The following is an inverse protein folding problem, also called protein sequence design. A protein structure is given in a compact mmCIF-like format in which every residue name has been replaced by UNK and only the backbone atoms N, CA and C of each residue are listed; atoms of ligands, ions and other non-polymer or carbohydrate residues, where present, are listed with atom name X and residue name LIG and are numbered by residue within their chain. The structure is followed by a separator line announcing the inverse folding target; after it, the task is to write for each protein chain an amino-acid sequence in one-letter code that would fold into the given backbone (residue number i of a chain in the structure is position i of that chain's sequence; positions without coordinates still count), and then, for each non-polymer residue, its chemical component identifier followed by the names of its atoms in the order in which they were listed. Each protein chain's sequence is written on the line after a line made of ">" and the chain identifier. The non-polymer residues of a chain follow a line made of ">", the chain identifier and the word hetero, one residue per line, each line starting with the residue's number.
data_IF_289316596645
#
_entry.id   IF_289316596645
#
_cell.length_a   1.000
_cell.length_b   1.000
_cell.length_c   1.000
_cell.angle_alpha   90.00
_cell.angle_beta   90.00
_cell.angle_gamma   90.00
#
_symmetry.space_group_name_H-M   'P 1'
#
loop_
_entity.id
_entity.type
_entity.pdbx_description
1 polymer ?
#
# COMPACT_ATOMS: atom_id res chain seq x y z
N UNK A 1 22.10 9.77 -3.89
CA UNK A 1 21.91 11.27 -3.13
C UNK A 1 23.29 11.50 -2.67
N UNK A 2 23.62 12.62 -2.23
CA UNK A 2 24.45 13.03 -1.45
C UNK A 2 24.32 13.44 -0.05
N UNK A 3 24.87 12.48 1.03
CA UNK A 3 24.23 13.16 1.88
C UNK A 3 25.02 14.01 3.41
N UNK A 4 25.73 15.11 2.01
CA UNK A 4 26.50 16.58 3.07
C UNK A 4 26.03 17.60 2.63
N UNK A 5 24.78 17.24 1.34
CA UNK A 5 23.99 18.51 1.41
C UNK A 5 22.49 18.93 1.75
N UNK A 6 21.90 17.35 2.16
CA UNK A 6 20.84 17.12 2.70
C UNK A 6 19.74 17.90 2.06
N UNK A 7 19.73 18.05 0.49
CA UNK A 7 19.34 19.14 -0.52
C UNK A 7 17.45 18.29 -0.52
N UNK A 8 16.08 18.41 -0.07
CA UNK A 8 15.08 18.03 -0.32
C UNK A 8 14.16 18.95 -0.90
N UNK A 9 13.45 18.47 -1.90
CA UNK A 9 12.18 19.08 -2.59
C UNK A 9 10.63 18.85 -2.02
N UNK A 10 9.80 20.10 -2.56
CA UNK A 10 8.30 19.03 -1.85
C UNK A 10 7.63 18.87 -3.82
N UNK A 11 7.53 17.11 -3.87
CA UNK A 11 6.78 16.78 -5.00
C UNK A 11 5.65 16.82 -4.96
N UNK A 12 4.78 16.67 -4.06
CA UNK A 12 3.67 17.05 -4.13
C UNK A 12 3.16 17.59 -2.61
N UNK A 13 1.91 18.03 -2.24
CA UNK A 13 1.27 18.97 -0.97
C UNK A 13 -0.24 18.96 -0.76
N UNK A 14 -0.77 18.93 0.07
CA UNK A 14 -2.39 19.31 0.28
C UNK A 14 -2.75 17.93 0.76
N UNK A 15 -1.90 16.96 1.27
CA UNK A 15 -2.59 15.79 2.03
C UNK A 15 -2.88 15.91 3.23
N UNK A 16 -4.28 14.98 3.67
CA UNK A 16 -4.45 14.56 4.96
C UNK A 16 -3.55 13.63 5.81
N UNK A 17 -2.51 14.14 6.83
CA UNK A 17 -1.64 13.33 7.42
C UNK A 17 -1.25 12.26 6.76
N UNK A 18 -0.43 12.35 5.65
CA UNK A 18 0.32 11.28 4.72
C UNK A 18 1.15 10.59 5.69
N UNK A 19 1.19 9.03 5.62
CA UNK A 19 2.00 8.27 6.54
C UNK A 19 2.69 7.12 5.45
N UNK A 20 2.49 6.94 4.37
CA UNK A 20 3.19 6.03 3.95
C UNK A 20 2.98 6.46 1.93
N UNK A 21 4.33 6.24 1.56
CA UNK A 21 4.53 6.49 0.22
C UNK A 21 5.33 5.46 -0.60
N UNK A 22 4.74 5.08 -1.70
CA UNK A 22 5.27 4.06 -2.42
C UNK A 22 5.53 4.98 -4.32
N UNK A 23 6.66 5.16 -4.78
CA UNK A 23 6.47 4.94 -6.13
C UNK A 23 6.33 3.85 -7.07
N UNK A 24 5.21 4.08 -8.09
CA UNK A 24 4.83 3.22 -9.15
C UNK A 24 5.88 2.86 -10.54
N UNK A 25 6.06 2.20 -11.17
CA UNK A 25 6.76 1.87 -12.42
C UNK A 25 6.76 2.76 -13.37
N UNK A 26 5.45 3.69 -13.42
CA UNK A 26 4.93 4.71 -14.43
C UNK A 26 5.98 6.38 -13.78
N UNK A 27 6.58 6.16 -12.54
CA UNK A 27 7.06 7.31 -11.90
C UNK A 27 5.81 7.82 -10.86
N UNK A 28 4.70 7.79 -10.97
CA UNK A 28 3.77 8.29 -9.90
C UNK A 28 4.23 7.83 -8.38
N UNK A 29 3.47 8.56 -7.82
CA UNK A 29 3.74 8.21 -6.54
C UNK A 29 2.55 8.12 -5.75
N UNK A 30 1.76 6.54 -4.90
CA UNK A 30 0.51 6.73 -4.08
C UNK A 30 1.11 6.64 -2.72
N UNK A 31 0.53 7.56 -2.13
CA UNK A 31 0.43 8.53 -0.55
C UNK A 31 -0.69 7.27 0.22
N UNK A 32 -0.55 7.03 1.34
CA UNK A 32 -1.61 6.69 2.17
C UNK A 32 -1.76 7.88 2.95
N UNK A 33 -2.57 8.10 3.25
CA UNK A 33 -3.65 9.24 4.03
C UNK A 33 -4.25 8.47 5.33
N UNK A 34 -3.84 8.58 6.68
CA UNK A 34 -3.91 8.65 7.92
C UNK A 34 -5.72 8.91 7.75
N UNK A 35 -6.12 9.63 7.10
CA UNK A 35 -7.61 10.44 6.99
C UNK A 35 -8.37 9.20 6.62
N UNK A 36 -8.34 8.35 5.98
CA UNK A 36 -8.91 7.58 4.76
C UNK A 36 -8.92 7.09 3.73
N UNK A 37 -7.85 7.72 3.14
CA UNK A 37 -7.76 7.13 1.66
C UNK A 37 -6.67 7.14 1.07
N UNK A 38 -6.16 6.79 0.14
CA UNK A 38 -5.00 6.81 -1.05
C UNK A 38 -5.11 7.64 -2.09
N UNK A 39 -4.11 8.30 -2.29
CA UNK A 39 -3.90 9.18 -3.08
C UNK A 39 -2.94 8.96 -4.30
N UNK A 40 -3.01 8.78 -5.86
CA UNK A 40 -1.79 9.10 -6.75
C UNK A 40 -1.58 9.78 -7.50
N UNK A 41 -0.34 10.37 -7.43
CA UNK A 41 0.24 11.82 -8.08
C UNK A 41 0.61 11.50 -9.41
N UNK A 42 0.55 11.70 -10.50
CA UNK A 42 1.08 11.16 -11.60
C UNK A 42 2.16 12.35 -11.86
N UNK A 43 3.38 11.92 -12.64
CA UNK A 43 4.38 12.63 -12.96
C UNK A 43 4.67 14.44 -13.28
N UNK A 44 3.30 14.32 -14.01
CA UNK A 44 2.40 15.75 -14.14
C UNK A 44 1.71 16.65 -12.90
N UNK A 45 1.65 15.99 -11.74
CA UNK A 45 1.00 16.54 -10.85
C UNK A 45 -0.09 16.32 -10.83
N UNK A 46 -1.20 15.57 -11.83
CA UNK A 46 -2.19 14.87 -11.76
C UNK A 46 -2.70 14.08 -10.79
N UNK A 47 -3.76 14.48 -9.75
CA UNK A 47 -4.10 13.52 -8.40
C UNK A 47 -5.36 12.56 -8.82
N UNK A 48 -5.41 11.75 -8.31
CA UNK A 48 -6.62 10.49 -8.41
C UNK A 48 -6.71 10.10 -6.96
N UNK A 49 -7.54 9.72 -6.51
CA UNK A 49 -7.99 9.77 -4.84
C UNK A 49 -8.36 8.00 -5.21
N UNK A 50 -7.59 6.59 -4.33
CA UNK A 50 -7.87 5.70 -4.95
C UNK A 50 -8.48 5.21 -3.38
N UNK A 51 -9.46 4.31 -3.61
CA UNK A 51 -9.62 2.78 -2.09
C UNK A 51 -10.58 3.19 -1.18
N UNK A 52 -12.06 4.09 -2.10
CA UNK A 52 -12.86 4.11 -0.78
C UNK A 52 -13.35 2.52 -0.24
N UNK A 53 -13.29 3.04 1.25
CA UNK A 53 -13.66 1.94 2.45
C UNK A 53 -11.93 1.58 3.48
N UNK A 54 -11.21 2.48 2.82
CA UNK A 54 -10.13 2.24 4.51
C UNK A 54 -10.67 2.77 5.30
N UNK A 55 -10.54 2.12 6.30
CA UNK A 55 -11.26 2.83 7.80
C UNK A 55 -9.83 3.60 8.23
N UNK A 56 -8.65 3.49 8.19
CA UNK A 56 -7.55 4.09 8.46
C UNK A 56 -5.96 3.64 8.33
N UNK A 57 -5.82 3.88 6.73
CA UNK A 57 -4.87 3.65 5.97
C UNK A 57 -3.41 3.71 7.23
N UNK A 58 -2.59 2.67 6.66
CA UNK A 58 -1.24 2.89 7.68
C UNK A 58 0.04 3.28 6.95
N UNK A 59 0.80 3.32 7.17
CA UNK A 59 2.58 3.09 6.71
C UNK A 59 2.91 2.50 5.43
N UNK A 60 2.49 1.66 5.81
CA UNK A 60 2.83 -0.03 5.05
C UNK A 60 2.01 0.12 3.57
N UNK A 61 2.74 0.34 2.86
CA UNK A 61 2.28 0.35 1.10
C UNK A 61 3.33 -0.12 0.35
N UNK A 62 3.00 -0.42 -0.65
CA UNK A 62 3.86 -1.47 -1.40
C UNK A 62 3.13 -1.27 -3.08
N UNK A 63 3.85 -1.18 -4.30
CA UNK A 63 3.57 -1.56 -5.56
C UNK A 63 3.42 -2.83 -5.99
N UNK A 64 2.05 -3.53 -6.27
CA UNK A 64 2.00 -4.40 -7.11
C UNK A 64 1.28 -4.53 -8.50
N UNK A 65 2.64 -4.40 -9.31
CA UNK A 65 2.44 -4.21 -10.97
C UNK A 65 2.49 -3.06 -10.89
N UNK A 66 2.09 -2.58 -12.15
CA UNK A 66 1.58 -1.18 -13.02
C UNK A 66 0.57 -0.90 -12.53
N UNK A 67 -0.82 -1.35 -11.95
CA UNK A 67 -1.56 -0.47 -12.11
C UNK A 67 -1.90 -1.24 -10.59
N UNK A 68 -1.55 -1.04 -9.80
CA UNK A 68 -2.43 -1.56 -8.39
C UNK A 68 -1.05 -1.19 -7.35
N UNK A 69 -1.68 -1.05 -6.09
CA UNK A 69 -0.75 -1.07 -4.45
C UNK A 69 -1.17 -2.08 -3.80
N UNK A 70 -0.90 -2.65 -2.79
CA UNK A 70 -1.02 -3.08 -1.14
C UNK A 70 -0.61 -2.29 -0.61
N UNK A 71 -2.04 -2.01 0.86
CA UNK A 71 -1.24 -1.36 1.68
C UNK A 71 -2.34 -1.89 2.58
N UNK A 72 -1.60 -1.40 3.57
CA UNK A 72 -2.11 -1.97 5.38
C UNK A 72 -3.73 -0.91 5.90
N UNK A 73 -4.72 -1.42 6.00
CA UNK A 73 -5.59 -0.44 6.38
C UNK A 73 -5.49 -0.80 7.97
N UNK A 74 -4.72 0.22 8.88
CA UNK A 74 -4.31 0.27 9.99
C UNK A 74 -5.71 0.13 11.23
N UNK A 75 -6.57 0.61 10.50
CA UNK A 75 -8.21 0.65 11.36
C UNK A 75 -9.20 -0.41 11.32
N UNK A 76 -8.83 -0.97 10.22
CA UNK A 76 -9.39 -2.25 9.41
C UNK A 76 -9.13 -3.23 9.76
N UNK A 77 -7.67 -3.60 10.97
CA UNK A 77 -7.20 -4.96 10.87
C UNK A 77 -6.71 -5.71 9.70
N UNK A 78 -6.51 -5.02 8.54
CA UNK A 78 -6.04 -5.83 7.33
C UNK A 78 -5.21 -5.07 6.39
N UNK A 79 -4.70 -5.95 5.03
CA UNK A 79 -4.31 -5.75 4.33
C UNK A 79 -4.85 -5.66 2.92
N UNK A 80 -5.08 -4.83 1.78
CA UNK A 80 -5.79 -4.49 0.72
C UNK A 80 -4.92 -4.54 -0.69
N UNK A 81 -5.45 -4.39 -1.52
CA UNK A 81 -4.74 -4.38 -2.58
C UNK A 81 -5.68 -3.46 -3.78
N UNK A 82 -5.64 -2.22 -4.09
CA UNK A 82 -5.89 -1.49 -4.52
C UNK A 82 -5.72 -0.94 -6.42
N UNK A 83 -6.37 -1.53 -6.74
CA UNK A 83 -6.41 -1.54 -8.21
C UNK A 83 -6.36 0.41 -8.67
N UNK A 84 -5.91 0.41 -10.12
CA UNK A 84 -6.14 2.06 -10.93
C UNK A 84 -7.40 2.50 -10.97
N UNK A 85 -8.04 1.63 -11.19
CA UNK A 85 -9.42 1.25 -11.62
C UNK A 85 -10.81 1.77 -10.76
N UNK A 86 -10.10 1.63 -9.55
CA UNK A 86 -11.13 1.69 -8.53
C UNK A 86 -11.21 0.64 -7.66
N UNK A 87 -11.45 0.06 -8.16
CA UNK A 87 -11.54 -1.69 -8.05
C UNK A 87 -10.45 -1.66 -6.43
N UNK A 88 -11.16 -2.25 -5.07
CA UNK A 88 -10.37 -2.40 -4.11
C UNK A 88 -10.71 -4.14 -3.14
N UNK A 89 -10.02 -4.86 -2.88
CA UNK A 89 -9.89 -6.30 -2.45
C UNK A 89 -9.45 -6.63 -1.01
N UNK A 90 -9.94 -7.43 -0.28
CA UNK A 90 -9.12 -7.72 0.55
C UNK A 90 -8.45 -8.76 0.55
N UNK A 91 -6.68 -8.64 1.17
CA UNK A 91 -6.13 -9.71 0.55
C UNK A 91 -5.74 -10.57 1.90
N UNK A 92 -6.17 -9.78 3.09
CA UNK A 92 -6.08 -10.48 4.68
C UNK A 92 -6.88 -9.76 5.42
N UNK A 93 -7.90 -10.39 6.22
CA UNK A 93 -8.27 -9.78 7.62
C UNK A 93 -7.50 -10.02 8.65
N UNK A 94 -7.82 -9.47 10.17
CA UNK A 94 -7.53 -9.76 11.21
C UNK A 94 -5.64 -10.06 11.46
N UNK A 95 -5.27 -9.55 10.61
CA UNK A 95 -3.93 -9.23 10.91
C UNK A 95 -3.32 -8.77 12.25
N UNK A 96 -2.89 -9.45 13.08
CA UNK A 96 -2.21 -9.09 14.62
C UNK A 96 -3.43 -7.69 14.86
N UNK A 97 -4.30 -7.51 14.42
CA UNK A 97 -5.49 -6.02 14.88
C UNK A 97 -5.04 -4.88 14.69
N UNK A 98 -3.94 -4.87 14.56
CA UNK A 98 -3.32 -3.47 14.10
C UNK A 98 -1.69 -3.60 13.44
N UNK A 99 -2.54 -3.82 11.82
CA UNK A 99 -0.78 -3.97 10.67
C UNK A 99 -0.59 -2.47 10.35
N UNK A 100 0.76 -2.57 10.42
CA UNK A 100 1.62 -1.36 10.01
C UNK A 100 2.24 -1.08 9.06
N UNK A 101 3.51 -1.98 9.07
CA UNK A 101 4.30 -2.33 8.39
C UNK A 101 3.92 -3.23 7.04
N UNK A 102 4.78 -3.06 5.68
CA UNK A 102 4.50 -4.04 4.79
C UNK A 102 6.14 -4.15 4.24
N UNK A 103 6.23 -5.35 3.36
CA UNK A 103 7.48 -6.10 2.94
C UNK A 103 7.00 -7.11 1.92
N UNK A 104 7.84 -6.93 1.16
CA UNK A 104 7.67 -8.51 0.38
C UNK A 104 9.06 -9.81 0.23
N UNK A 105 8.81 -10.61 0.44
CA UNK A 105 9.95 -11.64 0.78
C UNK A 105 10.47 -11.93 -0.85
N UNK A 106 11.39 -12.56 -0.35
CA UNK A 106 11.58 -13.37 -2.07
C UNK A 106 10.80 -14.31 -2.97
N UNK A 107 9.90 -14.80 -2.29
CA UNK A 107 9.16 -15.82 -3.04
C UNK A 107 7.76 -14.65 -3.19
N UNK A 108 7.44 -13.84 -3.09
CA UNK A 108 6.84 -12.66 -3.35
C UNK A 108 5.82 -12.97 -2.27
N UNK A 109 5.67 -13.19 -1.06
CA UNK A 109 5.00 -13.66 0.13
C UNK A 109 4.85 -12.21 0.93
N UNK A 110 3.79 -11.28 1.35
CA UNK A 110 4.04 -10.37 2.17
C UNK A 110 3.95 -10.52 3.53
N UNK A 111 4.76 -9.31 4.48
CA UNK A 111 5.88 -9.19 5.46
C UNK A 111 5.18 -7.99 6.39
N UNK A 112 4.38 -8.91 7.15
CA UNK A 112 3.22 -7.88 7.73
C UNK A 112 3.62 -7.23 9.03
N UNK A 113 3.80 -5.99 9.18
CA UNK A 113 4.14 -5.90 10.56
C UNK A 113 3.24 -5.59 11.62
N UNK A 114 2.82 -6.02 13.06
CA UNK A 114 1.71 -5.90 13.76
C UNK A 114 1.82 -5.31 15.08
N UNK A 115 1.70 -4.05 15.30
CA UNK A 115 2.33 -3.21 16.52
C UNK A 115 1.58 -3.83 17.69
N UNK A 116 -0.03 -4.15 18.03
CA UNK A 116 -0.38 -3.99 18.86
C UNK A 116 0.14 -5.19 19.88
N UNK A 117 0.60 -6.41 18.67
CA UNK A 117 0.70 -7.43 19.20
C UNK A 117 2.41 -7.94 18.95
N UNK A 118 2.74 -7.29 18.85
CA UNK A 118 4.72 -7.49 18.17
C UNK A 118 5.10 -8.32 17.29
N UNK A 119 4.18 -8.81 16.47
CA UNK A 119 4.20 -9.83 15.55
C UNK A 119 4.51 -9.22 14.00
N UNK A 120 5.50 -10.54 13.43
CA UNK A 120 5.71 -10.37 11.77
C UNK A 120 4.83 -11.22 11.24
N UNK A 121 3.66 -11.27 10.55
CA UNK A 121 2.80 -12.29 9.93
C UNK A 121 3.74 -12.21 8.57
N UNK A 122 3.41 -13.31 7.62
CA UNK A 122 3.58 -13.69 6.46
C UNK A 122 2.27 -14.17 5.71
N UNK A 123 1.87 -13.74 5.08
CA UNK A 123 0.98 -14.07 3.89
C UNK A 123 1.32 -14.60 2.39
N UNK A 124 0.90 -15.79 2.01
CA UNK A 124 1.24 -16.26 0.84
C UNK A 124 1.05 -15.12 -0.18
N UNK A 125 1.28 -15.21 -1.62
CA UNK A 125 0.82 -14.42 -2.42
C UNK A 125 -0.08 -15.57 -3.21
N UNK A 126 -1.68 -15.40 -2.84
CA UNK A 126 -2.99 -16.00 -3.52
C UNK A 126 -3.29 -15.70 -5.12
N UNK A 127 -2.66 -14.76 -5.30
CA UNK A 127 -2.77 -14.34 -6.87
C UNK A 127 -2.56 -15.13 -7.88
N UNK A 128 -1.25 -15.92 -7.29
CA UNK A 128 -0.87 -17.36 -8.27
C UNK A 128 -1.70 -18.15 -8.35
N UNK A 129 -2.71 -18.36 -6.80
CA UNK A 129 -3.61 -19.58 -6.90
C UNK A 129 -4.65 -19.59 -8.34
N UNK A 130 -5.34 -17.83 -8.19
CA UNK A 130 -6.45 -17.69 -9.27
C UNK A 130 -6.33 -17.96 -10.66
N UNK A 131 -4.99 -17.64 -11.05
CA UNK A 131 -4.50 -17.78 -12.74
C UNK A 131 -4.35 -19.31 -12.87
N UNK A 132 -4.45 -20.43 -11.94
CA UNK A 132 -4.03 -21.93 -12.38
C UNK A 132 -5.64 -22.62 -12.00
N UNK A 133 -7.22 -22.06 -11.80
CA UNK A 133 -8.20 -22.23 -11.91
C UNK A 133 -8.70 -21.65 -12.85
N UNK A 134 -8.71 -21.15 -13.64
CA UNK A 134 -9.17 -20.63 -14.93
C UNK A 134 -8.49 -22.09 -16.24
N UNK A 135 -8.09 -22.59 -15.86
CA UNK A 135 -7.45 -23.98 -16.93
C UNK A 135 -8.13 -25.13 -17.14
N UNK A 136 -9.29 -25.21 -15.86
CA UNK A 136 -10.09 -26.65 -15.76
C UNK A 136 -11.75 -26.48 -16.33
#
# INVERSE_FOLDING_TARGET
>A
MDPATGRHEVLADGFSTPVGVVQMPDGSIVVSQYGGRLTRVAPGGDREELGASFVRPGVGILADGENAVIAVDYGGGSVRRVAFDGTATVVATDVGGSPVALGRDGDGALLVGSWGDGRIYRIPDTAAEHDASAAE
#
